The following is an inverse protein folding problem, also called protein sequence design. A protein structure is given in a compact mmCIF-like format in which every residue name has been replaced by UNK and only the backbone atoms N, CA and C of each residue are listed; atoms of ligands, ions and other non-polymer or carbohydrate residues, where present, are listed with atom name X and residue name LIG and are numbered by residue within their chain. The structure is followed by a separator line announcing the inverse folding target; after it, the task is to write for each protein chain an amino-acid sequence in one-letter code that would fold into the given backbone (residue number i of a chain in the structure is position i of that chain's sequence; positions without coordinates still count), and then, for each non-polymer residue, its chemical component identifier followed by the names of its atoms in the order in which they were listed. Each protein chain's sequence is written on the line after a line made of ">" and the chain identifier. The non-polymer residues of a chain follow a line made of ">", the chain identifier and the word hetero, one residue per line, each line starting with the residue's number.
data_IF_108142626065
#
_entry.id   IF_108142626065
#
_cell.length_a   1.000
_cell.length_b   1.000
_cell.length_c   1.000
_cell.angle_alpha   90.00
_cell.angle_beta   90.00
_cell.angle_gamma   90.00
#
_symmetry.space_group_name_H-M   'P 1'
#
loop_
_entity.id
_entity.type
_entity.pdbx_description
1 polymer ?
#
# COMPACT_ATOMS: atom_id res chain seq x y z
N UNK A 1 36.50 31.26 -8.73
CA UNK A 1 35.83 30.42 -7.17
C UNK A 1 34.79 29.70 -7.18
N UNK A 2 34.76 28.30 -7.60
CA UNK A 2 33.45 27.72 -8.30
C UNK A 2 32.71 27.07 -6.66
N UNK A 3 31.69 27.73 -6.59
CA UNK A 3 30.81 26.90 -5.67
C UNK A 3 30.14 26.22 -5.81
N UNK A 4 30.68 24.72 -5.23
CA UNK A 4 30.29 23.49 -5.13
C UNK A 4 29.07 23.55 -3.54
N UNK A 5 27.54 23.50 -4.58
CA UNK A 5 26.52 23.57 -3.29
C UNK A 5 26.46 22.04 -3.48
N UNK A 6 26.61 21.40 -2.32
CA UNK A 6 26.06 20.20 -1.80
C UNK A 6 24.78 19.54 -2.33
N UNK A 7 24.63 18.38 -2.46
CA UNK A 7 23.62 17.13 -2.64
C UNK A 7 22.87 17.61 -1.50
N UNK A 8 21.83 17.82 -1.12
CA UNK A 8 21.04 17.45 0.33
C UNK A 8 19.80 16.67 0.25
N UNK A 9 20.60 15.32 0.58
CA UNK A 9 19.84 13.84 0.57
C UNK A 9 20.01 13.64 2.09
N UNK A 10 19.78 14.29 3.42
CA UNK A 10 19.61 14.20 4.47
C UNK A 10 19.04 14.84 5.31
N UNK A 11 17.22 14.50 5.43
CA UNK A 11 16.98 14.89 6.61
C UNK A 11 15.71 13.94 6.01
N UNK A 12 15.40 13.51 7.47
CA UNK A 12 14.47 12.53 7.89
C UNK A 12 13.23 12.76 7.71
N UNK A 13 12.73 13.04 6.34
CA UNK A 13 10.97 13.68 6.13
C UNK A 13 10.29 13.00 7.00
N UNK A 14 9.35 12.61 7.83
CA UNK A 14 8.57 11.40 8.16
C UNK A 14 7.08 12.11 7.08
N UNK A 15 7.44 11.34 5.64
CA UNK A 15 6.28 11.92 5.13
C UNK A 15 4.89 11.59 5.82
N UNK A 16 4.95 12.20 5.71
CA UNK A 16 3.02 12.39 6.14
C UNK A 16 2.22 11.59 5.18
N UNK A 17 2.00 10.25 5.61
CA UNK A 17 0.85 9.76 4.14
C UNK A 17 -0.10 10.63 4.49
N UNK A 18 -0.05 10.41 2.47
CA UNK A 18 -1.31 11.72 2.17
C UNK A 18 -2.60 10.64 2.46
N UNK A 19 -4.00 10.94 2.70
CA UNK A 19 -4.84 10.51 2.39
C UNK A 19 -4.92 9.41 0.74
N UNK A 20 -4.41 10.38 -0.05
CA UNK A 20 -4.26 9.80 -1.53
C UNK A 20 -3.86 8.78 -1.32
N UNK A 21 -2.78 8.59 -0.80
CA UNK A 21 -1.65 7.41 -0.72
C UNK A 21 -2.54 6.02 -0.23
N UNK A 22 -3.52 6.32 1.19
CA UNK A 22 -4.00 4.99 1.53
C UNK A 22 -5.08 4.87 0.42
N UNK A 23 -6.00 5.83 0.18
CA UNK A 23 -7.07 5.61 -1.63
C UNK A 23 -6.42 5.44 -2.34
N UNK A 24 -5.12 5.41 -3.05
CA UNK A 24 -4.24 4.43 -3.95
C UNK A 24 -4.20 2.73 -3.40
N UNK A 25 -3.61 2.46 -2.18
CA UNK A 25 -3.76 1.13 -1.74
C UNK A 25 -5.25 0.58 -1.23
N UNK A 26 -5.61 1.14 -1.20
CA UNK A 26 -7.04 0.23 -1.04
C UNK A 26 -7.84 0.65 -2.73
N UNK A 27 -7.26 1.05 -3.10
CA UNK A 27 -7.99 0.50 -5.27
C UNK A 27 -7.08 -0.68 -5.10
N UNK A 28 -5.81 -0.70 -4.92
CA UNK A 28 -4.70 -1.89 -5.25
C UNK A 28 -5.59 -3.51 -4.22
N UNK A 29 -6.19 -2.98 -2.96
CA UNK A 29 -6.50 -3.75 -2.33
C UNK A 29 -7.98 -4.71 -3.23
N UNK A 30 -8.65 -4.17 -3.45
CA UNK A 30 -9.88 -4.61 -4.06
C UNK A 30 -9.83 -4.59 -5.05
N UNK A 31 -8.83 -4.64 -6.30
CA UNK A 31 -8.42 -5.53 -7.23
C UNK A 31 -7.60 -6.91 -6.88
N UNK A 32 -7.02 -7.16 -5.90
CA UNK A 32 -6.28 -8.10 -5.11
C UNK A 32 -7.50 -8.96 -4.73
N UNK A 33 -8.85 -8.57 -4.30
CA UNK A 33 -9.81 -9.37 -3.57
C UNK A 33 -10.68 -9.78 -5.32
N UNK A 34 -10.74 -8.97 -5.80
CA UNK A 34 -11.16 -9.24 -6.65
C UNK A 34 -10.47 -10.44 -7.95
N UNK A 35 -9.41 -10.33 -7.72
CA UNK A 35 -8.47 -11.51 -8.70
C UNK A 35 -8.92 -12.68 -7.87
N UNK A 36 -8.39 -12.81 -6.42
CA UNK A 36 -8.96 -13.85 -5.76
C UNK A 36 -10.48 -14.67 -5.73
N UNK A 37 -11.31 -13.84 -6.40
CA UNK A 37 -13.04 -13.98 -7.10
C UNK A 37 -12.57 -14.56 -8.14
N UNK A 38 -12.11 -14.03 -9.08
CA UNK A 38 -12.08 -14.68 -10.41
C UNK A 38 -11.06 -16.14 -10.15
N UNK A 39 -10.40 -16.26 -9.76
CA UNK A 39 -9.50 -17.33 -10.10
C UNK A 39 -10.01 -18.50 -9.00
N UNK A 40 -10.70 -17.91 -7.87
CA UNK A 40 -11.86 -19.18 -7.18
C UNK A 40 -12.89 -19.66 -8.15
N UNK A 41 -13.13 -18.87 -9.08
CA UNK A 41 -14.15 -19.30 -9.91
C UNK A 41 -14.24 -19.88 -11.18
N UNK A 42 -12.69 -19.64 -11.64
CA UNK A 42 -12.05 -21.21 -12.58
C UNK A 42 -11.74 -22.42 -11.59
N UNK A 43 -11.91 -22.49 -10.79
CA UNK A 43 -11.39 -24.14 -10.08
C UNK A 43 -10.07 -24.07 -9.31
N UNK A 44 -10.16 -25.04 -8.92
CA UNK A 44 -9.07 -25.55 -8.56
C UNK A 44 -7.81 -25.46 -8.47
N UNK A 45 -7.30 -25.46 -10.00
CA UNK A 45 -6.38 -25.25 -10.26
C UNK A 45 -5.28 -24.04 -10.00
N UNK A 46 -6.11 -22.81 -9.65
CA UNK A 46 -5.38 -21.52 -8.85
C UNK A 46 -5.30 -21.62 -7.49
N UNK A 47 -5.34 -23.02 -6.59
CA UNK A 47 -5.07 -22.72 -5.21
C UNK A 47 -4.10 -22.14 -4.14
N UNK A 48 -2.91 -22.47 -5.29
CA UNK A 48 -1.81 -21.65 -4.44
C UNK A 48 -1.40 -20.03 -5.11
N UNK A 49 -1.97 -19.97 -6.36
CA UNK A 49 -1.98 -18.54 -6.29
C UNK A 49 -3.13 -17.40 -5.44
N UNK A 50 -4.30 -18.47 -5.44
CA UNK A 50 -5.40 -17.65 -4.34
C UNK A 50 -4.55 -17.37 -2.91
N UNK A 51 -3.68 -18.45 -3.05
CA UNK A 51 -3.13 -18.54 -1.16
C UNK A 51 -2.34 -17.30 -0.88
N UNK A 52 -1.00 -17.07 -2.37
CA UNK A 52 -0.37 -15.88 -2.45
C UNK A 52 -1.04 -14.94 -2.62
N UNK A 53 -1.93 -14.43 -3.60
CA UNK A 53 -2.61 -13.44 -3.09
C UNK A 53 -3.28 -12.67 -1.84
N UNK A 54 -3.96 -13.51 -1.48
CA UNK A 54 -4.82 -13.80 -0.36
C UNK A 54 -3.96 -13.46 0.88
N UNK A 55 -2.41 -13.97 1.21
CA UNK A 55 -1.55 -13.04 1.93
C UNK A 55 -0.85 -12.10 1.56
N UNK A 56 -0.60 -11.73 0.43
CA UNK A 56 -0.10 -10.36 -0.03
C UNK A 56 -1.73 -9.42 0.45
N UNK A 57 -2.73 -9.53 0.03
CA UNK A 57 -3.57 -8.70 0.49
C UNK A 57 -3.77 -8.65 1.82
N UNK A 58 -3.77 -9.32 3.02
CA UNK A 58 -3.95 -9.18 4.33
C UNK A 58 -2.60 -8.65 4.78
N UNK A 59 -1.61 -8.37 4.22
CA UNK A 59 -0.20 -7.52 4.43
C UNK A 59 -0.58 -6.15 4.29
N UNK A 60 -1.13 -6.25 3.15
CA UNK A 60 -1.61 -4.80 2.38
C UNK A 60 -2.63 -3.94 2.74
N UNK A 61 -3.74 -4.95 3.43
CA UNK A 61 -4.59 -4.67 4.74
C UNK A 61 -4.28 -4.29 5.74
N UNK A 62 -3.38 -5.07 6.57
CA UNK A 62 -2.91 -4.45 7.85
C UNK A 62 -1.77 -3.12 7.41
N UNK A 63 -0.95 -3.23 6.61
CA UNK A 63 -0.07 -2.08 6.44
C UNK A 63 -1.33 -0.72 6.48
N UNK A 64 -2.38 -0.78 5.34
CA UNK A 64 -3.60 0.54 4.61
C UNK A 64 -4.02 0.78 5.93
N UNK A 65 -4.09 -0.17 7.05
CA UNK A 65 -4.99 0.15 8.66
C UNK A 65 -3.93 1.05 9.42
N UNK A 66 -3.22 0.29 9.16
CA UNK A 66 -1.72 1.41 10.35
C UNK A 66 -1.50 2.48 9.94
N UNK A 67 -1.41 2.57 8.59
CA UNK A 67 -1.18 3.94 7.81
C UNK A 67 -2.17 4.81 8.11
N UNK A 68 -3.80 4.37 7.87
CA UNK A 68 -4.72 5.56 8.36
C UNK A 68 -4.95 5.73 9.67
N UNK A 69 -4.15 4.74 10.20
CA UNK A 69 -4.41 5.09 11.74
C UNK A 69 -3.31 6.39 12.23
N UNK A 70 -2.26 6.61 11.22
CA UNK A 70 -1.08 7.27 11.86
C UNK A 70 -1.42 8.49 10.92
N UNK A 71 -2.59 8.95 10.35
CA UNK A 71 -3.25 10.01 9.70
C UNK A 71 -3.62 10.94 10.93
N UNK A 72 -2.91 12.06 10.93
CA UNK A 72 -3.15 12.85 11.91
C UNK A 72 -3.81 14.02 11.53
N UNK A 73 -5.35 13.93 11.57
CA UNK A 73 -6.56 15.16 11.09
C UNK A 73 -5.50 16.16 11.92
N UNK A 74 -4.95 16.96 11.41
CA UNK A 74 -5.05 18.76 12.06
C UNK A 74 -6.03 19.60 11.72
N UNK A 75 -7.60 19.32 12.12
CA UNK A 75 -8.31 20.28 11.68
C UNK A 75 -9.82 19.92 12.17
N UNK A 76 -10.20 19.76 13.44
CA UNK A 76 -11.14 19.89 14.33
C UNK A 76 -11.55 21.19 15.28
#
# INVERSE_FOLDING_TARGET
>A
MTEQRACATDTGLTIERRVSDCQSDAVVLAGMVEAIDLMANEGERFGNAIAAVTIAALDRANKLASDLDSINFKGA
#
